data_IF_266792229333
#
_entry.id   IF_266792229333
#
_cell.length_a   1.000
_cell.length_b   1.000
_cell.length_c   1.000
_cell.angle_alpha   90.00
_cell.angle_beta   90.00
_cell.angle_gamma   90.00
#
_symmetry.space_group_name_H-M   'P 1'
#
loop_
_entity.id
_entity.type
_entity.pdbx_description
1 polymer ?
#
# COMPACT_ATOMS: atom_id res chain seq x y z
N UNK A 1 21.15 -47.86 14.55
CA UNK A 1 20.24 -47.20 15.64
C UNK A 1 20.72 -46.02 16.18
N UNK A 2 19.72 -45.07 16.45
CA UNK A 2 19.25 -45.00 16.43
C UNK A 2 18.08 -44.13 15.59
N UNK A 3 17.13 -44.67 14.77
CA UNK A 3 16.28 -44.36 14.16
C UNK A 3 14.80 -43.52 14.94
N UNK A 4 15.22 -42.67 15.64
CA UNK A 4 14.44 -41.98 16.45
C UNK A 4 14.42 -40.49 16.20
N UNK A 5 13.10 -39.97 15.62
CA UNK A 5 12.45 -38.67 15.97
C UNK A 5 12.08 -38.23 17.08
N UNK A 6 11.93 -38.81 18.10
CA UNK A 6 11.22 -39.15 19.17
C UNK A 6 12.36 -38.88 20.27
N UNK A 7 13.31 -38.55 20.04
CA UNK A 7 14.42 -39.00 21.55
C UNK A 7 15.67 -38.54 20.78
N UNK A 8 16.01 -37.23 22.19
CA UNK A 8 17.93 -37.35 22.02
C UNK A 8 18.59 -37.99 22.47
N UNK A 9 19.96 -38.36 21.96
CA UNK A 9 21.11 -38.77 22.08
C UNK A 9 21.63 -38.72 23.97
N UNK A 10 21.16 -40.07 24.34
CA UNK A 10 21.45 -40.02 26.18
C UNK A 10 22.70 -40.85 26.65
N UNK A 11 23.60 -40.70 27.27
CA UNK A 11 24.34 -41.61 28.40
C UNK A 11 22.75 -42.56 29.43
N UNK A 12 22.71 -43.93 28.15
CA UNK A 12 21.09 -44.48 29.00
C UNK A 12 19.97 -44.09 29.15
N UNK A 13 18.93 -44.74 29.73
CA UNK A 13 17.62 -43.87 29.58
C UNK A 13 17.36 -42.88 29.89
N UNK A 14 17.82 -42.94 31.37
CA UNK A 14 17.76 -41.64 32.32
C UNK A 14 18.83 -40.31 32.40
N UNK A 15 20.00 -40.91 31.62
CA UNK A 15 21.43 -39.93 31.59
C UNK A 15 21.64 -38.81 30.89
N UNK A 16 22.51 -37.66 31.05
CA UNK A 16 22.36 -36.52 30.29
C UNK A 16 22.52 -36.68 28.79
N UNK A 17 21.85 -35.50 27.89
CA UNK A 17 22.42 -35.57 26.78
C UNK A 17 23.42 -35.34 26.31
N UNK A 18 23.92 -35.64 25.35
CA UNK A 18 25.34 -35.65 24.76
C UNK A 18 25.38 -34.37 23.35
N UNK A 19 26.48 -33.37 23.58
CA UNK A 19 26.49 -32.53 22.55
C UNK A 19 26.45 -32.85 21.54
N UNK A 20 27.13 -34.46 21.21
CA UNK A 20 27.16 -35.34 19.68
C UNK A 20 26.06 -35.34 19.18
N UNK A 21 24.93 -35.33 19.95
CA UNK A 21 23.54 -35.13 18.68
C UNK A 21 23.29 -34.04 17.70
N UNK A 22 24.34 -34.67 16.74
CA UNK A 22 24.10 -33.75 15.92
C UNK A 22 22.75 -33.05 14.94
N UNK A 23 21.89 -34.25 15.00
CA UNK A 23 20.62 -33.93 14.76
C UNK A 23 19.16 -33.08 15.40
N UNK A 24 20.01 -33.29 16.83
CA UNK A 24 19.15 -32.12 17.90
C UNK A 24 20.05 -30.86 17.66
N UNK A 25 20.70 -30.78 17.74
CA UNK A 25 21.72 -29.97 17.59
C UNK A 25 21.15 -28.40 15.98
N UNK A 26 20.78 -29.81 14.78
CA UNK A 26 20.36 -29.20 13.70
C UNK A 26 18.79 -29.05 13.70
N UNK A 27 18.23 -29.22 14.16
CA UNK A 27 17.02 -29.41 14.54
C UNK A 27 16.86 -27.65 15.51
N UNK A 28 17.23 -28.32 16.55
CA UNK A 28 17.29 -26.26 17.08
C UNK A 28 17.78 -25.31 16.71
N UNK A 29 19.17 -25.58 16.30
CA UNK A 29 19.62 -24.41 15.37
C UNK A 29 18.95 -23.67 13.99
N UNK A 30 18.17 -24.70 13.23
CA UNK A 30 17.01 -24.41 12.39
C UNK A 30 15.80 -23.63 12.75
N UNK A 31 15.43 -24.23 14.12
CA UNK A 31 14.45 -23.37 14.53
C UNK A 31 14.17 -22.22 15.28
N UNK A 32 15.79 -22.19 16.03
CA UNK A 32 15.98 -20.99 16.26
C UNK A 32 16.11 -19.67 15.78
N UNK A 33 16.50 -20.27 13.82
CA UNK A 33 16.51 -19.03 13.07
C UNK A 33 15.24 -18.91 11.81
N UNK A 34 14.23 -19.43 12.38
CA UNK A 34 13.46 -19.58 11.60
C UNK A 34 12.40 -17.88 11.23
N UNK A 35 12.77 -17.11 12.44
CA UNK A 35 12.47 -16.09 12.45
C UNK A 35 12.99 -14.79 11.45
N UNK A 36 12.82 -14.09 10.84
CA UNK A 36 13.50 -12.86 9.89
C UNK A 36 12.75 -11.46 10.41
N UNK A 37 12.85 -10.76 10.62
CA UNK A 37 12.53 -9.40 10.53
C UNK A 37 11.20 -9.26 9.84
N UNK A 38 10.44 -8.62 10.80
CA UNK A 38 9.08 -8.14 9.88
C UNK A 38 9.53 -6.88 9.24
N UNK A 39 8.21 -6.72 8.12
CA UNK A 39 8.24 -5.43 6.97
C UNK A 39 8.29 -4.30 8.13
N UNK A 40 9.08 -2.74 8.23
CA UNK A 40 9.08 -2.10 8.66
C UNK A 40 7.36 -1.35 8.93
N UNK A 41 6.90 -1.20 7.56
CA UNK A 41 5.14 -1.23 7.93
C UNK A 41 4.89 -1.92 6.84
N UNK A 42 3.47 -2.46 7.00
CA UNK A 42 2.70 -3.46 5.95
C UNK A 42 3.16 -4.42 6.57
N UNK A 43 3.34 -5.17 7.85
CA UNK A 43 4.04 -6.44 8.45
C UNK A 43 2.80 -7.30 8.52
N UNK A 44 1.69 -7.64 9.34
CA UNK A 44 0.27 -8.13 8.79
C UNK A 44 -0.27 -7.71 7.31
N UNK A 45 -0.24 -8.76 6.59
CA UNK A 45 -0.81 -9.23 5.54
C UNK A 45 -0.93 -10.67 4.49
N UNK A 46 -2.19 -10.76 3.70
CA UNK A 46 -2.24 -11.97 2.90
C UNK A 46 -1.75 -12.11 1.61
N UNK A 47 -1.40 -12.82 1.15
CA UNK A 47 -1.08 -12.81 -0.54
C UNK A 47 -1.39 -14.01 -1.13
N UNK A 48 -1.64 -13.61 -2.66
CA UNK A 48 -2.09 -14.77 -3.13
C UNK A 48 -1.93 -14.83 -4.85
N UNK A 49 -2.21 -16.11 -5.65
CA UNK A 49 -1.42 -15.83 -7.00
C UNK A 49 -2.63 -15.16 -8.18
N UNK A 50 -2.47 -15.06 -9.42
CA UNK A 50 -3.34 -15.20 -10.04
C UNK A 50 -2.90 -14.42 -11.88
N UNK A 51 -3.60 -14.26 -12.04
CA UNK A 51 -3.07 -13.54 -13.82
C UNK A 51 -3.97 -11.79 -13.97
N UNK A 52 -2.94 -11.94 -14.64
CA UNK A 52 -3.96 -10.57 -15.62
C UNK A 52 -4.19 -10.28 -16.84
N UNK A 53 -5.30 -9.76 -17.06
CA UNK A 53 -5.19 -10.16 -18.71
C UNK A 53 -5.91 -8.47 -19.31
N UNK A 54 -4.85 -8.11 -20.02
CA UNK A 54 -5.36 -6.45 -20.87
C UNK A 54 -6.72 -7.08 -21.65
N UNK A 55 -7.37 -5.46 -21.37
CA UNK A 55 -8.86 -6.36 -22.74
C UNK A 55 -8.16 -5.43 -24.22
N UNK A 56 -7.87 -4.28 -24.32
CA UNK A 56 -7.28 -4.11 -25.38
C UNK A 56 -5.89 -3.25 -25.56
N UNK A 57 -4.89 -3.88 -26.40
CA UNK A 57 -3.53 -2.95 -26.71
C UNK A 57 -3.41 -1.65 -26.07
N UNK A 58 -2.59 -1.17 -24.78
CA UNK A 58 -2.50 0.06 -24.60
C UNK A 58 -1.02 0.80 -25.70
N UNK A 59 -0.76 0.14 -26.84
CA UNK A 59 -0.04 0.85 -27.42
C UNK A 59 0.09 2.17 -27.55
N UNK A 60 -0.85 2.95 -27.68
CA UNK A 60 -0.89 4.61 -28.15
C UNK A 60 -0.84 5.31 -26.83
N UNK A 61 -0.36 4.66 -25.65
CA UNK A 61 -0.16 5.62 -24.42
C UNK A 61 1.20 4.58 -24.16
N UNK A 62 1.61 3.08 -23.84
CA UNK A 62 2.63 2.71 -23.50
C UNK A 62 3.44 1.57 -24.30
N UNK A 63 4.22 1.50 -24.33
CA UNK A 63 5.01 0.28 -24.66
C UNK A 63 5.60 -1.29 -24.12
N UNK A 64 4.76 -0.76 -22.78
CA UNK A 64 5.17 -2.30 -21.92
C UNK A 64 4.55 -3.29 -21.89
N UNK A 65 4.90 -4.44 -22.40
CA UNK A 65 4.61 -5.77 -22.95
C UNK A 65 3.64 -6.25 -22.47
N UNK A 66 3.38 -6.44 -21.65
CA UNK A 66 2.23 -6.99 -20.36
C UNK A 66 1.06 -6.15 -20.92
N UNK A 67 0.59 -5.12 -21.66
CA UNK A 67 -0.27 -4.64 -21.89
C UNK A 67 -0.78 -4.39 -23.56
N UNK A 68 0.05 -4.61 -24.26
CA UNK A 68 0.06 -5.06 -25.79
C UNK A 68 -0.46 -6.41 -26.18
N UNK A 69 -1.26 -7.50 -25.65
CA UNK A 69 -1.60 -8.69 -25.98
C UNK A 69 -2.80 -9.14 -25.45
N UNK A 70 -3.99 -8.73 -25.90
CA UNK A 70 -5.47 -9.53 -24.89
C UNK A 70 -5.74 -10.61 -24.76
N UNK A 71 -4.86 -11.78 -25.76
CA UNK A 71 -5.00 -13.12 -25.16
C UNK A 71 -4.10 -13.66 -24.45
N UNK A 72 -3.18 -12.85 -24.02
CA UNK A 72 -1.88 -13.24 -23.26
C UNK A 72 -2.50 -13.21 -21.86
N UNK A 73 -2.11 -14.01 -21.31
CA UNK A 73 -2.31 -13.89 -19.37
C UNK A 73 -0.65 -13.32 -18.56
N UNK A 74 -1.01 -12.51 -18.44
CA UNK A 74 0.52 -12.54 -17.57
C UNK A 74 0.17 -12.75 -15.80
N UNK A 75 0.98 -13.74 -15.48
CA UNK A 75 1.47 -14.24 -14.25
C UNK A 75 1.11 -13.26 -13.06
N UNK A 76 0.53 -13.33 -12.12
CA UNK A 76 0.80 -11.68 -10.96
C UNK A 76 0.77 -12.94 -9.86
N UNK A 77 1.61 -11.78 -8.43
CA UNK A 77 1.16 -12.42 -7.37
C UNK A 77 0.81 -10.94 -6.68
N UNK A 78 -0.10 -11.03 -5.41
CA UNK A 78 -0.66 -9.94 -4.93
C UNK A 78 -0.18 -10.39 -3.40
N UNK A 79 0.19 -9.09 -2.69
CA UNK A 79 -0.03 -9.16 -1.18
C UNK A 79 -1.20 -8.19 -1.01
N UNK A 80 -1.85 -8.08 0.18
CA UNK A 80 -2.84 -7.37 0.80
C UNK A 80 -1.92 -7.14 2.22
N UNK A 81 -2.03 -5.97 2.71
CA UNK A 81 -1.37 -6.10 4.03
C UNK A 81 -2.64 -4.33 4.70
N UNK A 82 -2.37 -4.76 6.24
CA UNK A 82 -2.16 -3.22 6.95
C UNK A 82 -1.21 -2.76 6.57
N UNK A 83 -0.95 -1.28 7.38
CA UNK A 83 -0.20 -0.50 7.27
C UNK A 83 1.24 -0.27 8.35
N UNK A 84 -0.17 0.16 9.48
CA UNK A 84 0.70 0.08 10.92
C UNK A 84 1.48 -0.73 11.72
N UNK A 85 -0.03 -2.01 11.57
CA UNK A 85 -0.03 -2.96 12.28
C UNK A 85 1.57 -3.70 12.27
N UNK A 86 2.47 -4.64 13.31
CA UNK A 86 3.18 -5.76 13.72
C UNK A 86 2.15 -7.23 12.81
N UNK A 87 2.78 -7.92 12.71
CA UNK A 87 2.50 -9.28 12.08
C UNK A 87 1.50 -10.12 13.21
N UNK A 88 1.06 -9.89 14.23
CA UNK A 88 0.40 -10.29 15.36
C UNK A 88 -1.19 -9.38 15.48
N UNK A 89 -0.96 -8.12 14.75
CA UNK A 89 -1.81 -7.49 14.74
C UNK A 89 -3.43 -7.39 13.56
N UNK A 90 -4.62 -6.99 14.07
CA UNK A 90 -6.16 -7.54 13.41
C UNK A 90 -5.89 -7.15 12.33
N UNK A 91 -6.70 -7.43 11.50
CA UNK A 91 -7.17 -7.51 10.12
C UNK A 91 -8.26 -5.75 9.30
N UNK A 92 -9.06 -6.15 11.10
CA UNK A 92 -10.00 -4.72 10.90
C UNK A 92 -9.79 -2.97 11.27
N UNK A 93 -8.25 -2.74 11.81
CA UNK A 93 -7.37 -1.86 12.65
C UNK A 93 -7.81 -0.54 11.59
N UNK A 94 -8.47 0.32 12.04
CA UNK A 94 -8.19 1.76 11.58
C UNK A 94 -6.85 2.14 10.08
N UNK A 95 -7.14 1.93 9.29
CA UNK A 95 -5.33 1.97 8.91
C UNK A 95 -5.67 2.10 7.17
N UNK A 96 -4.96 2.47 6.15
CA UNK A 96 -5.23 2.10 4.86
C UNK A 96 -4.60 0.51 4.57
N UNK A 97 -4.82 -0.03 3.52
CA UNK A 97 -4.47 -1.52 3.18
C UNK A 97 -3.64 -1.09 2.19
N UNK A 98 -2.75 -1.86 2.12
CA UNK A 98 -1.50 -2.04 0.92
C UNK A 98 -2.27 -2.66 0.47
N UNK A 99 -2.01 -2.49 -1.50
CA UNK A 99 -2.62 -3.23 -2.55
C UNK A 99 -1.22 -3.58 -3.70
N UNK A 100 -0.15 -4.74 -3.01
CA UNK A 100 0.82 -4.39 -4.09
C UNK A 100 0.80 -5.82 -5.21
N UNK A 101 0.70 -5.15 -6.03
CA UNK A 101 0.96 -6.67 -7.23
C UNK A 101 2.05 -6.75 -7.95
N UNK A 102 2.49 -7.66 -7.97
CA UNK A 102 3.97 -8.17 -9.05
C UNK A 102 3.63 -8.66 -10.18
N UNK A 103 3.65 -8.04 -11.03
CA UNK A 103 3.33 -8.67 -12.35
C UNK A 103 4.78 -9.70 -13.18
N UNK A 104 4.90 -10.42 -13.36
CA UNK A 104 5.90 -11.42 -13.92
C UNK A 104 5.76 -11.02 -15.66
N UNK A 105 6.26 -9.95 -15.95
CA UNK A 105 6.35 -9.99 -17.62
C UNK A 105 7.32 -10.09 -18.39
N UNK A 106 7.26 -10.54 -19.80
CA UNK A 106 8.25 -10.95 -20.84
C UNK A 106 9.65 -10.16 -20.53
N UNK A 107 9.31 -8.97 -19.88
CA UNK A 107 10.47 -7.62 -19.91
C UNK A 107 11.41 -7.66 -18.62
N UNK A 108 10.69 -8.10 -17.56
CA UNK A 108 11.26 -7.98 -15.94
C UNK A 108 9.78 -8.24 -15.10
N UNK A 109 10.20 -7.90 -13.95
CA UNK A 109 8.85 -8.04 -13.04
C UNK A 109 8.91 -6.52 -13.24
N UNK A 110 7.37 -5.81 -13.01
CA UNK A 110 6.59 -4.81 -12.64
C UNK A 110 6.34 -4.96 -11.30
N UNK A 111 6.06 -3.77 -10.53
CA UNK A 111 5.43 -3.80 -9.02
C UNK A 111 4.87 -3.02 -9.50
N UNK A 112 3.65 -2.66 -9.14
CA UNK A 112 2.54 -1.92 -8.81
C UNK A 112 2.03 -1.82 -7.15
N UNK A 113 2.73 -0.88 -6.50
CA UNK A 113 2.45 -0.72 -5.15
C UNK A 113 1.59 0.19 -4.81
N UNK A 114 0.23 -0.03 -4.45
CA UNK A 114 -0.92 0.32 -4.34
C UNK A 114 -1.35 0.82 -2.93
N UNK A 115 -2.56 1.63 -2.19
CA UNK A 115 -3.21 1.56 -1.24
C UNK A 115 -4.60 1.64 -2.00
N UNK A 116 -5.60 1.27 -0.72
CA UNK A 116 -7.13 1.20 -0.87
C UNK A 116 -7.28 2.54 -0.83
N UNK A 117 -6.54 3.49 0.07
CA UNK A 117 -7.39 4.77 -0.41
C UNK A 117 -6.38 5.91 -1.70
N UNK A 118 -7.29 6.91 -2.11
CA UNK A 118 -6.39 7.31 -3.15
C UNK A 118 -5.60 8.26 -2.86
N UNK A 119 -5.43 8.69 -1.90
CA UNK A 119 -4.42 10.10 -1.53
C UNK A 119 -3.29 9.53 -0.37
N UNK A 120 -2.26 9.75 -0.06
CA UNK A 120 -1.41 9.87 1.26
C UNK A 120 -1.48 11.00 2.17
N UNK A 121 -1.23 10.51 3.12
CA UNK A 121 -0.81 11.56 4.32
C UNK A 121 -0.13 12.66 4.20
N UNK A 122 1.12 12.49 3.32
CA UNK A 122 2.46 13.63 2.95
C UNK A 122 3.12 13.52 1.60
N UNK A 123 3.04 14.59 1.17
CA UNK A 123 3.48 14.60 -0.40
C UNK A 123 4.95 14.84 -0.33
N UNK A 124 5.44 14.26 0.76
CA UNK A 124 7.45 14.07 0.36
C UNK A 124 7.70 13.29 1.26
N UNK A 125 8.59 12.63 0.99
CA UNK A 125 8.84 11.13 1.77
C UNK A 125 9.79 11.65 2.87
N UNK A 126 10.31 12.28 2.79
CA UNK A 126 11.30 13.23 3.85
C UNK A 126 10.47 12.73 5.39
N UNK A 127 8.94 13.66 5.36
CA UNK A 127 8.25 12.98 6.57
C UNK A 127 7.82 11.64 6.65
N UNK A 128 7.95 10.61 6.02
CA UNK A 128 7.74 9.23 6.05
C UNK A 128 7.94 8.75 7.18
N UNK A 129 9.64 8.81 8.06
CA UNK A 129 9.99 8.26 9.09
C UNK A 129 9.26 9.15 10.48
N UNK A 130 8.75 10.11 10.29
CA UNK A 130 8.18 11.67 11.53
C UNK A 130 6.62 10.48 11.41
N UNK A 131 6.16 10.37 10.19
CA UNK A 131 4.36 10.46 10.37
C UNK A 131 4.44 8.45 10.63
N UNK A 132 5.30 7.73 10.21
CA UNK A 132 5.19 5.94 10.87
C UNK A 132 5.83 6.45 12.25
N UNK A 133 6.48 6.81 12.74
CA UNK A 133 6.91 6.83 14.49
C UNK A 133 5.86 7.60 15.20
N UNK A 134 4.73 8.55 14.39
CA UNK A 134 3.39 8.87 15.22
C UNK A 134 2.20 8.21 15.02
N UNK A 135 2.38 7.24 14.13
CA UNK A 135 1.45 5.72 14.04
C UNK A 135 1.75 4.59 15.21
N UNK A 136 2.98 4.74 14.55
CA UNK A 136 3.58 2.77 15.60
C UNK A 136 3.85 3.16 17.33
N UNK A 137 3.83 2.31 18.20
CA UNK A 137 3.93 2.37 19.47
C UNK A 137 4.75 3.13 19.91
N UNK A 138 4.52 4.12 21.22
CA UNK A 138 5.05 4.96 21.33
C UNK A 138 6.60 4.26 22.48
N UNK A 139 8.04 4.67 21.77
CA UNK A 139 9.15 4.40 22.39
C UNK A 139 9.57 4.09 23.60
N UNK A 140 8.60 4.98 24.53
CA UNK A 140 8.60 4.51 26.35
C UNK A 140 7.72 3.65 26.56
N UNK A 141 6.50 3.64 26.45
CA UNK A 141 5.41 2.75 26.32
C UNK A 141 5.15 1.56 25.88
N UNK A 142 5.62 1.42 25.18
CA UNK A 142 5.05 0.17 23.77
C UNK A 142 3.35 0.81 23.15
N UNK A 143 2.66 1.94 24.01
CA UNK A 143 1.45 1.54 23.44
C UNK A 143 1.43 2.99 21.85
N UNK A 144 0.43 2.48 21.47
CA UNK A 144 -0.19 3.41 20.42
C UNK A 144 -1.16 4.67 21.01
N UNK A 145 -1.07 5.72 20.74
CA UNK A 145 -1.29 7.27 21.63
C UNK A 145 -1.97 8.02 20.69
N UNK A 146 -3.15 7.84 20.59
CA UNK A 146 -3.59 9.12 19.71
C UNK A 146 -2.84 10.34 19.87
N UNK A 147 -2.39 11.08 20.92
CA UNK A 147 -1.94 12.57 20.69
C UNK A 147 -0.65 12.20 20.10
N UNK A 148 -0.24 11.18 19.72
CA UNK A 148 1.35 11.42 19.18
C UNK A 148 1.07 11.48 17.47
N UNK A 149 -0.28 10.83 16.72
CA UNK A 149 -0.21 10.93 15.25
C UNK A 149 -1.42 12.56 15.21
N UNK A 150 -2.01 12.69 16.68
CA UNK A 150 -3.02 14.04 16.51
C UNK A 150 -1.79 15.30 16.49
N UNK A 151 -0.99 15.22 16.93
CA UNK A 151 0.42 16.37 17.01
C UNK A 151 0.81 16.24 15.78
N UNK A 152 1.48 15.25 15.17
CA UNK A 152 1.95 15.15 14.20
C UNK A 152 0.83 15.75 12.66
N UNK A 153 -0.30 15.39 12.81
CA UNK A 153 -1.02 16.08 12.38
C UNK A 153 -1.63 17.77 11.91
N UNK A 154 -1.36 17.89 13.38
CA UNK A 154 -1.65 19.27 13.36
C UNK A 154 -0.40 20.33 13.75
N UNK A 155 0.63 19.87 13.08
CA UNK A 155 2.10 19.79 12.62
C UNK A 155 1.85 20.38 11.41
N UNK A 156 1.03 19.16 10.17
CA UNK A 156 1.25 18.95 8.90
C UNK A 156 -0.42 19.25 8.26
N UNK A 157 -0.67 19.94 7.65
CA UNK A 157 -1.77 20.36 7.55
C UNK A 157 -2.52 19.65 6.19
N UNK A 158 -1.40 19.46 5.38
CA UNK A 158 -1.46 18.32 4.07
C UNK A 158 -2.15 17.17 4.04
N UNK A 159 -1.96 16.38 5.91
CA UNK A 159 -2.65 15.55 5.81
C UNK A 159 -4.50 15.49 6.36
N UNK A 160 -4.94 16.49 5.75
CA UNK A 160 -6.60 16.70 6.04
C UNK A 160 -7.33 15.99 5.33
N UNK A 161 -6.52 15.78 3.52
CA UNK A 161 -7.70 15.08 3.07
C UNK A 161 -7.71 13.60 3.53
N UNK A 162 -6.25 13.04 3.80
CA UNK A 162 -6.14 11.24 4.05
C UNK A 162 -6.82 11.25 5.28
N UNK A 163 -6.65 12.20 5.97
CA UNK A 163 -8.03 11.78 7.62
C UNK A 163 -9.43 12.32 7.48
N UNK A 164 -10.04 12.62 6.30
CA UNK A 164 -11.38 12.47 6.12
C UNK A 164 -11.99 11.51 5.54
N UNK A 165 -10.80 10.63 4.51
CA UNK A 165 -10.52 8.97 3.57
C UNK A 165 -10.36 8.20 4.78
N UNK A 166 -9.38 8.19 5.89
CA UNK A 166 -9.40 7.29 6.92
C UNK A 166 -9.99 7.05 7.86
N UNK A 167 -11.07 8.29 8.23
CA UNK A 167 -11.58 7.96 9.29
C UNK A 167 -13.21 7.94 8.78
N UNK A 168 -13.46 8.18 7.70
CA UNK A 168 -14.83 7.60 7.13
C UNK A 168 -14.79 5.79 7.28
N UNK A 169 -16.19 5.22 6.83
CA UNK A 169 -15.68 4.02 6.86
C UNK A 169 -14.62 3.33 5.73
N UNK A 170 -14.40 3.67 4.75
CA UNK A 170 -13.16 3.26 4.25
C UNK A 170 -11.71 2.96 4.94
N UNK A 171 -11.78 3.01 6.02
CA UNK A 171 -10.57 2.82 6.81
C UNK A 171 -10.84 1.64 7.59
N UNK A 172 -11.53 1.18 7.53
CA UNK A 172 -12.29 -0.44 8.53
C UNK A 172 -12.66 -1.26 7.38
N UNK A 173 -12.55 -2.33 6.93
CA UNK A 173 -12.52 -3.49 6.25
C UNK A 173 -12.44 -5.00 6.75
N UNK A 174 -13.38 -5.50 6.26
CA UNK A 174 -13.34 -7.41 6.72
C UNK A 174 -12.69 -7.73 5.75
N UNK A 175 -12.37 -7.44 4.36
CA UNK A 175 -12.22 -8.55 3.63
C UNK A 175 -10.90 -7.67 2.47
N UNK A 176 -10.56 -8.45 1.84
CA UNK A 176 -9.44 -7.82 1.05
C UNK A 176 -10.00 -8.23 -0.32
N UNK A 177 -10.98 -8.65 -0.79
CA UNK A 177 -11.83 -8.96 -1.57
C UNK A 177 -12.65 -7.69 -2.37
N UNK A 178 -12.93 -6.80 -1.42
CA UNK A 178 -14.12 -5.71 -1.81
C UNK A 178 -13.21 -4.48 -1.30
N UNK A 179 -12.19 -4.29 -1.24
CA UNK A 179 -11.24 -3.27 -1.11
C UNK A 179 -10.74 -2.46 -3.01
N UNK A 180 -10.45 -1.09 -2.66
CA UNK A 180 -10.12 -0.58 -3.90
C UNK A 180 -8.40 -0.52 -3.78
N UNK A 181 -7.98 -0.54 -5.06
CA UNK A 181 -6.40 -0.21 -5.00
C UNK A 181 -5.70 1.04 -5.87
N UNK A 182 -5.32 1.93 -5.44
CA UNK A 182 -5.36 3.12 -5.70
C UNK A 182 -3.49 3.18 -5.98
N UNK A 183 -2.57 3.79 -7.10
CA UNK A 183 -1.39 4.00 -7.21
C UNK A 183 -0.68 5.06 -6.07
N UNK A 184 -1.71 5.68 -5.80
CA UNK A 184 -1.43 7.14 -5.10
C UNK A 184 -0.68 8.56 -5.65
N UNK A 185 0.44 7.64 -6.16
CA UNK A 185 1.56 8.12 -7.13
C UNK A 185 1.17 8.43 -8.20
N UNK A 186 1.81 9.40 -9.20
CA UNK A 186 1.53 10.01 -10.59
C UNK A 186 3.02 8.92 -11.06
N UNK A 187 2.80 7.97 -11.95
CA UNK A 187 3.90 7.58 -13.04
C UNK A 187 3.47 8.21 -14.51
N UNK A 188 4.38 7.59 -15.58
CA UNK A 188 4.38 8.23 -17.07
C UNK A 188 4.72 6.82 -17.30
N UNK A 189 3.86 6.84 -18.56
CA UNK A 189 3.76 5.93 -19.43
C UNK A 189 3.93 6.59 -20.88
N UNK A 190 5.30 5.62 -21.96
CA UNK A 190 5.92 6.06 -22.89
C UNK A 190 5.62 5.30 -23.71
N UNK A 191 4.86 5.58 -24.93
CA UNK A 191 4.89 4.63 -26.04
C UNK A 191 6.00 4.59 -27.29
N UNK A 192 5.85 3.88 -27.98
CA UNK A 192 7.05 3.63 -29.19
C UNK A 192 7.61 4.49 -29.84
N UNK A 193 6.58 5.72 -29.89
CA UNK A 193 6.78 7.21 -30.94
C UNK A 193 7.56 7.93 -29.31
N UNK A 194 7.61 7.59 -27.99
CA UNK A 194 8.44 8.57 -27.20
C UNK A 194 7.49 9.72 -26.75
N UNK A 195 6.03 9.59 -26.89
CA UNK A 195 4.66 10.79 -25.88
C UNK A 195 4.63 9.86 -24.93
N UNK A 196 4.70 10.71 -23.85
CA UNK A 196 4.49 10.27 -22.54
C UNK A 196 3.39 10.71 -22.13
N UNK A 197 2.81 10.36 -20.99
CA UNK A 197 1.19 10.54 -20.55
C UNK A 197 2.12 10.47 -18.91
N UNK A 198 1.20 11.46 -18.22
CA UNK A 198 1.24 10.99 -16.77
C UNK A 198 0.29 10.13 -16.60
N UNK A 199 0.17 9.52 -15.48
CA UNK A 199 -1.06 8.11 -15.09
C UNK A 199 -1.07 7.84 -13.77
N UNK A 200 -2.38 7.79 -13.41
CA UNK A 200 -2.77 6.88 -11.90
C UNK A 200 -3.40 5.47 -12.20
N UNK A 201 -2.91 4.75 -11.61
CA UNK A 201 -3.50 3.45 -11.65
C UNK A 201 -4.55 3.54 -10.37
N UNK A 202 -5.59 2.29 -11.09
CA UNK A 202 -7.11 2.14 -10.29
C UNK A 202 -7.17 1.13 -10.37
N UNK A 203 -7.35 0.17 -8.95
CA UNK A 203 -8.34 -1.30 -8.92
C UNK A 203 -9.80 -1.21 -8.63
N UNK A 204 -10.49 -1.69 -9.18
CA UNK A 204 -12.00 -1.53 -8.57
C UNK A 204 -12.39 -2.95 -8.66
N UNK A 205 -12.46 -3.85 -7.32
CA UNK A 205 -13.26 -4.65 -7.08
C UNK A 205 -14.39 -4.82 -7.97
N UNK A 206 -14.87 -5.97 -8.42
CA UNK A 206 -15.89 -6.20 -9.67
C UNK A 206 -16.80 -6.97 -8.42
N UNK A 207 -16.48 -7.35 -7.24
CA UNK A 207 -17.38 -7.86 -6.08
C UNK A 207 -17.75 -7.03 -5.56
N UNK A 208 -18.12 -5.56 -5.80
CA UNK A 208 -18.39 -4.18 -5.10
C UNK A 208 -17.51 -3.77 -3.69
N UNK A 209 -17.27 -2.43 -3.50
CA UNK A 209 -16.82 -1.97 -1.98
C UNK A 209 -17.51 -2.52 -1.36
N UNK A 210 -17.26 -2.92 -0.10
CA UNK A 210 -17.74 -3.15 1.28
C UNK A 210 -16.91 -2.61 2.46
N UNK A 211 -16.80 -1.87 3.10
CA UNK A 211 -16.48 -1.45 4.60
C UNK A 211 -17.23 -1.65 5.68
N UNK A 212 -16.84 -1.40 6.69
CA UNK A 212 -17.47 -1.55 7.79
C UNK A 212 -17.36 -0.58 8.87
N UNK A 213 -18.39 -0.51 9.73
CA UNK A 213 -18.16 0.85 10.57
C UNK A 213 -17.31 0.45 11.97
N UNK A 214 -17.43 1.31 12.70
CA UNK A 214 -15.89 1.34 14.02
C UNK A 214 -16.78 0.08 14.98
N UNK A 215 -17.84 0.01 14.92
CA UNK A 215 -18.33 -1.07 16.41
C UNK A 215 -17.86 -2.56 15.37
N UNK A 216 -18.48 -2.76 14.14
CA UNK A 216 -17.76 -3.98 13.85
C UNK A 216 -16.40 -4.71 13.36
N UNK A 217 -15.57 -3.53 13.37
CA UNK A 217 -14.01 -3.61 13.59
C UNK A 217 -13.62 -3.44 14.68
N UNK A 218 -14.33 -3.23 15.35
CA UNK A 218 -13.68 -3.28 17.03
C UNK A 218 -13.98 -4.91 17.52
N UNK A 219 -14.91 -5.28 17.15
CA UNK A 219 -15.49 -6.04 18.11
C UNK A 219 -14.68 -7.57 16.99
N UNK A 220 -14.59 -7.51 15.57
CA UNK A 220 -13.72 -8.47 14.86
C UNK A 220 -12.23 -8.24 15.25
N UNK A 221 -11.76 -7.12 15.57
CA UNK A 221 -10.43 -7.25 15.84
C UNK A 221 -10.04 -7.83 17.51
N UNK A 222 -11.07 -8.52 18.19
CA UNK A 222 -11.33 -9.60 19.30
C UNK A 222 -11.13 -10.89 18.87
N UNK A 223 -12.75 -10.64 18.08
CA UNK A 223 -13.10 -11.64 17.45
C UNK A 223 -12.28 -13.14 17.11
N UNK A 224 -12.29 -12.23 15.60
CA UNK A 224 -11.25 -13.14 14.73
C UNK A 224 -10.07 -11.44 14.21
N UNK A 225 -8.91 -11.68 14.49
CA UNK A 225 -8.23 -10.89 13.94
C UNK A 225 -7.56 -11.27 12.59
N UNK A 226 -7.76 -12.07 12.11
CA UNK A 226 -7.41 -12.38 10.78
C UNK A 226 -8.60 -12.49 9.85
N UNK A 227 -9.79 -12.23 10.09
CA UNK A 227 -10.65 -12.43 8.97
C UNK A 227 -10.83 -11.77 8.02
N UNK A 228 -10.11 -11.22 7.33
CA UNK A 228 -9.85 -10.74 6.02
C UNK A 228 -8.95 -11.41 5.15
N UNK A 229 -8.18 -11.86 5.96
CA UNK A 229 -6.45 -12.85 5.60
C UNK A 229 -7.78 -14.49 5.40
N UNK A 230 -8.91 -14.79 6.40
CA UNK A 230 -9.58 -15.82 6.59
C UNK A 230 -10.60 -15.28 5.03
N UNK A 231 -11.22 -14.49 4.47
CA UNK A 231 -11.80 -14.81 3.76
C UNK A 231 -11.39 -14.92 2.17
N UNK A 232 -10.16 -14.36 2.22
CA UNK A 232 -9.96 -14.53 0.92
C UNK A 232 -9.18 -15.86 0.82
N UNK A 233 -8.83 -16.59 1.68
CA UNK A 233 -8.58 -18.09 1.74
C UNK A 233 -9.70 -19.00 1.74
N UNK A 234 -10.56 -18.71 2.33
CA UNK A 234 -11.92 -19.72 2.55
C UNK A 234 -12.27 -19.42 0.84
N UNK A 235 -12.62 -18.04 0.39
CA UNK A 235 -13.19 -17.75 -0.80
C UNK A 235 -12.43 -18.79 -1.73
N UNK A 236 -10.82 -19.16 -2.10
CA UNK A 236 -10.28 -19.78 -2.67
C UNK A 236 -10.72 -21.43 -3.02
N UNK A 237 -10.51 -21.41 -1.87
CA UNK A 237 -11.05 -23.29 -0.97
C UNK A 237 -12.30 -23.11 -1.53
N UNK A 238 -13.44 -22.16 -1.59
CA UNK A 238 -14.70 -22.82 -2.43
C UNK A 238 -14.42 -22.30 -3.98
N UNK A 239 -13.28 -22.46 -4.18
CA UNK A 239 -13.55 -22.57 -6.09
C UNK A 239 -14.10 -20.63 -6.74
N UNK A 240 -13.86 -19.79 -5.79
CA UNK A 240 -14.53 -18.64 -5.99
C UNK A 240 -13.28 -17.88 -6.30
N UNK A 241 -13.17 -16.78 -7.50
CA UNK A 241 -12.01 -16.20 -7.71
C UNK A 241 -12.35 -14.86 -7.07
N UNK A 242 -11.49 -14.17 -7.07
CA UNK A 242 -11.43 -12.74 -6.66
C UNK A 242 -10.75 -11.54 -8.15
N UNK A 243 -12.07 -10.84 -8.53
CA UNK A 243 -11.46 -10.53 -10.05
C UNK A 243 -11.38 -8.59 -9.66
N UNK A 244 -10.88 -8.32 -9.61
CA UNK A 244 -9.96 -6.53 -9.94
C UNK A 244 -10.20 -5.96 -11.11
N UNK A 245 -10.90 -5.17 -11.50
CA UNK A 245 -10.54 -4.13 -13.04
C UNK A 245 -9.84 -3.06 -12.92
N UNK A 246 -8.42 -3.01 -13.51
CA UNK A 246 -7.50 -2.03 -13.32
C UNK A 246 -8.16 -0.88 -14.81
N UNK A 247 -8.25 0.32 -14.39
CA UNK A 247 -8.14 0.99 -14.97
C UNK A 247 -7.34 2.55 -14.51
N UNK A 248 -6.89 3.46 -15.99
CA UNK A 248 -6.18 4.94 -15.58
C UNK A 248 -6.48 5.77 -15.69
N UNK A 249 -6.12 6.61 -15.22
CA UNK A 249 -6.44 8.30 -15.16
C UNK A 249 -4.98 8.71 -16.38
N UNK A 250 -5.52 9.33 -17.68
CA UNK A 250 -4.34 10.09 -18.52
C UNK A 250 -4.51 11.36 -18.32
N UNK A 251 -3.22 12.18 -18.20
CA UNK A 251 -2.95 13.29 -18.73
C UNK A 251 -1.77 13.12 -19.61
N UNK A 252 -2.11 14.22 -20.68
CA UNK A 252 -0.94 14.42 -21.66
C UNK A 252 0.10 15.10 -20.77
N UNK A 253 1.47 14.54 -21.40
CA UNK A 253 2.78 15.07 -20.92
C UNK A 253 2.50 16.67 -20.45
N UNK A 254 2.49 17.44 -21.58
CA UNK A 254 2.58 18.54 -21.59
C UNK A 254 1.23 19.84 -21.04
N UNK A 255 0.65 18.81 -20.63
CA UNK A 255 -0.54 19.25 -19.60
C UNK A 255 -0.52 19.50 -18.26
N UNK A 256 0.59 19.17 -17.39
CA UNK A 256 0.73 19.32 -16.43
C UNK A 256 0.13 20.45 -15.47
N UNK A 257 0.57 21.57 -16.20
CA UNK A 257 0.05 22.47 -14.73
C UNK A 257 -1.22 22.89 -15.78
N UNK A 258 -2.28 22.38 -16.10
CA UNK A 258 -3.61 23.07 -16.19
C UNK A 258 -4.59 22.71 -15.34
N UNK A 259 -4.18 22.31 -14.54
CA UNK A 259 -5.13 21.58 -13.57
C UNK A 259 -4.91 22.97 -12.03
N UNK A 260 -6.10 23.11 -10.98
CA UNK A 260 -5.99 23.84 -10.41
C UNK A 260 -5.09 23.00 -8.54
N UNK A 261 -4.65 21.70 -9.00
CA UNK A 261 -4.05 20.82 -8.08
C UNK A 261 -2.68 20.50 -8.72
N UNK A 262 -1.38 20.57 -8.15
CA UNK A 262 -0.18 19.71 -8.09
C UNK A 262 -0.62 18.07 -8.63
N UNK A 263 -0.68 17.79 -9.93
CA UNK A 263 -0.83 16.35 -10.22
C UNK A 263 -0.08 15.29 -9.91
N UNK A 264 1.24 15.72 -9.57
CA UNK A 264 2.58 15.22 -8.55
C UNK A 264 2.21 15.28 -7.06
N UNK A 265 1.16 15.99 -6.64
CA UNK A 265 1.00 15.50 -5.09
C UNK A 265 0.37 14.61 -4.84
N UNK A 266 0.95 13.76 -4.08
CA UNK A 266 0.39 12.60 -3.28
C UNK A 266 -0.81 12.39 -2.57
N UNK A 267 -0.98 13.69 -1.94
CA UNK A 267 -2.15 14.46 -1.46
C UNK A 267 -3.36 14.54 -1.89
N UNK A 268 -3.37 14.47 -3.03
CA UNK A 268 -4.74 14.86 -4.08
C UNK A 268 -4.86 13.87 -4.82
N UNK A 269 -6.28 14.02 -5.25
CA UNK A 269 -6.52 13.36 -6.15
C UNK A 269 -7.08 13.76 -7.67
N UNK A 270 -6.99 12.81 -8.85
CA UNK A 270 -7.10 13.98 -9.53
C UNK A 270 -8.71 13.61 -9.99
N UNK A 271 -10.04 14.10 -9.95
CA UNK A 271 -11.16 14.24 -9.90
C UNK A 271 -11.36 13.76 -11.24
N UNK A 272 -12.42 12.67 -11.30
CA UNK A 272 -13.15 11.85 -12.48
C UNK A 272 -13.59 12.41 -13.53
N UNK A 273 -14.26 13.39 -13.00
CA UNK A 273 -15.17 14.54 -13.70
C UNK A 273 -14.36 14.76 -14.69
N UNK A 274 -13.04 15.15 -14.25
CA UNK A 274 -12.62 16.12 -15.15
C UNK A 274 -11.33 15.03 -15.96
N UNK A 275 -11.11 14.10 -15.49
CA UNK A 275 -9.66 13.31 -16.30
C UNK A 275 -10.73 11.67 -15.54
N UNK A 276 -11.46 11.12 -16.74
CA UNK A 276 -11.94 9.99 -16.48
C UNK A 276 -11.19 8.41 -16.82
N UNK A 277 -11.73 7.67 -16.01
CA UNK A 277 -11.17 6.58 -16.08
C UNK A 277 -11.11 5.87 -17.72
N UNK A 278 -9.64 5.17 -18.02
CA UNK A 278 -9.91 4.44 -19.27
C UNK A 278 -9.66 3.00 -18.69
N UNK A 279 -10.43 2.31 -19.16
CA UNK A 279 -9.99 0.55 -18.57
C UNK A 279 -9.18 -0.21 -19.49
N UNK A 280 -8.01 -0.84 -18.60
CA UNK A 280 -7.07 -1.43 -19.04
C UNK A 280 -7.51 -2.61 -19.06
N UNK A 281 -7.66 -3.32 -17.94
CA UNK A 281 -7.39 -4.96 -17.87
C UNK A 281 -7.95 -5.62 -16.70
N UNK A 282 -8.03 -7.13 -16.94
CA UNK A 282 -8.57 -7.36 -15.31
C UNK A 282 -7.63 -8.34 -14.69
N UNK A 283 -7.63 -8.40 -13.44
CA UNK A 283 -6.67 -9.49 -12.57
C UNK A 283 -7.51 -10.17 -11.76
N UNK A 284 -7.18 -11.64 -12.36
CA UNK A 284 -8.41 -12.86 -11.49
C UNK A 284 -7.25 -13.60 -10.31
N UNK A 285 -7.35 -13.42 -9.22
CA UNK A 285 -6.79 -13.95 -7.94
C UNK A 285 -7.63 -15.33 -7.95
N UNK A 286 -6.86 -16.35 -7.85
CA UNK A 286 -7.35 -18.03 -7.77
C UNK A 286 -6.69 -19.14 -6.94
N UNK A 287 -5.73 -18.75 -6.46
CA UNK A 287 -4.63 -19.52 -6.22
C UNK A 287 -3.91 -19.03 -4.74
N UNK A 288 -4.16 -19.96 -3.56
CA UNK A 288 -3.34 -19.82 -2.51
C UNK A 288 -1.59 -20.06 -2.71
N UNK A 289 -1.15 -19.11 -1.83
CA UNK A 289 0.14 -19.78 -1.91
C UNK A 289 0.37 -21.12 -1.12
N UNK A 290 1.10 -21.69 -1.23
CA UNK A 290 1.56 -23.35 -1.12
C UNK A 290 2.48 -23.12 0.32
N UNK A 291 3.43 -22.33 0.37
CA UNK A 291 3.45 -21.56 1.86
C UNK A 291 4.02 -20.30 2.06
N UNK A 292 2.91 -19.63 3.32
CA UNK A 292 3.14 -18.65 3.55
C UNK A 292 4.53 -17.81 3.81
N UNK A 293 5.22 -18.36 4.11
CA UNK A 293 6.68 -17.92 4.61
C UNK A 293 7.31 -17.50 3.65
N UNK A 294 7.60 -18.75 2.53
CA UNK A 294 8.14 -18.15 1.03
C UNK A 294 7.93 -17.51 -0.23
N UNK A 295 6.29 -17.32 0.19
CA UNK A 295 5.67 -16.96 -0.88
C UNK A 295 4.94 -15.85 -0.46
N UNK A 296 4.47 -14.82 1.19
CA UNK A 296 3.96 -14.18 1.15
C UNK A 296 4.92 -13.29 1.83
N UNK A 297 5.63 -13.79 3.43
CA UNK A 297 6.73 -13.49 4.00
C UNK A 297 7.59 -12.84 3.38
N UNK A 298 8.17 -13.46 2.36
CA UNK A 298 9.26 -13.40 1.81
C UNK A 298 9.24 -12.32 0.35
N UNK A 299 7.59 -12.48 0.14
CA UNK A 299 7.76 -11.10 -1.05
C UNK A 299 7.78 -10.06 -0.96
N UNK A 300 8.77 -9.51 -1.93
CA UNK A 300 9.51 -7.99 -2.01
C UNK A 300 8.88 -7.33 -3.27
N UNK A 301 8.19 -6.33 -2.63
CA UNK A 301 7.73 -5.21 -3.79
C UNK A 301 8.18 -3.76 -3.65
N UNK A 302 8.56 -3.38 -4.70
CA UNK A 302 9.49 -1.90 -4.50
C UNK A 302 8.66 -1.28 -5.98
N UNK A 303 8.64 -0.09 -6.23
CA UNK A 303 8.07 0.64 -6.70
C UNK A 303 9.27 1.14 -8.43
N UNK A 304 10.48 0.47 -7.43
CA UNK A 304 11.45 1.06 -8.30
C UNK A 304 11.43 -0.14 -9.61
N UNK A 305 11.16 -1.31 -9.38
CA UNK A 305 10.77 -2.43 -10.37
C UNK A 305 9.73 -1.88 -11.73
N UNK A 306 10.38 -0.84 -12.21
CA UNK A 306 9.52 -0.72 -13.45
C UNK A 306 9.76 -1.54 -14.37
N UNK A 307 9.18 -1.42 -15.91
CA UNK A 307 9.36 -2.21 -17.35
C UNK A 307 9.76 -1.10 -18.31
N UNK A 308 10.09 -1.38 -19.22
CA UNK A 308 10.26 -0.31 -20.43
C UNK A 308 8.50 0.16 -21.13
N UNK A 309 8.89 1.19 -21.03
CA UNK A 309 7.59 1.70 -21.37
C UNK A 309 6.66 2.49 -20.10
N UNK A 310 7.56 2.55 -18.70
CA UNK A 310 7.03 2.78 -17.87
C UNK A 310 7.90 3.52 -17.07
N UNK A 311 7.49 4.10 -16.87
CA UNK A 311 8.45 5.55 -16.14
C UNK A 311 8.07 5.92 -14.59
N UNK A 312 9.35 7.05 -13.66
CA UNK A 312 9.03 8.08 -12.72
C UNK A 312 8.69 8.89 -13.07
N UNK A 313 7.13 9.64 -12.32
CA UNK A 313 7.03 11.07 -12.37
C UNK A 313 8.21 11.63 -11.22
N UNK A 314 8.21 12.95 -11.37
CA UNK A 314 8.68 13.82 -10.12
C UNK A 314 8.19 14.18 -8.80
N UNK A 315 6.97 13.28 -8.46
CA UNK A 315 6.60 13.11 -7.18
C UNK A 315 7.65 12.66 -6.26
N UNK A 316 7.57 13.86 -4.92
CA UNK A 316 8.88 13.98 -4.03
C UNK A 316 8.28 12.54 -3.17
N UNK A 317 7.31 12.03 -2.88
CA UNK A 317 6.81 10.73 -2.31
C UNK A 317 7.31 9.79 -2.72
N UNK A 318 6.80 9.48 -4.25
CA UNK A 318 7.58 8.18 -5.09
C UNK A 318 9.08 8.08 -5.13
N UNK A 319 9.78 8.96 -5.41
CA UNK A 319 11.29 9.40 -5.49
C UNK A 319 11.65 8.71 -4.08
N UNK A 320 11.21 9.21 -2.86
CA UNK A 320 11.78 8.46 -1.79
C UNK A 320 11.21 6.83 -1.88
N UNK A 321 9.99 6.51 -2.48
CA UNK A 321 9.63 5.10 -1.80
C UNK A 321 10.50 4.32 -2.67
N UNK A 322 11.19 4.78 -4.09
CA UNK A 322 11.70 3.95 -5.10
C UNK A 322 13.37 3.13 -3.98
N UNK A 323 13.89 4.60 -3.37
CA UNK A 323 15.13 3.81 -2.66
C UNK A 323 14.81 2.89 -1.42
N UNK A 324 13.78 3.49 -0.57
CA UNK A 324 13.27 3.27 0.44
C UNK A 324 12.81 1.66 0.49
N UNK A 325 12.29 1.61 -0.43
CA UNK A 325 11.52 -0.10 -0.57
C UNK A 325 12.57 -0.73 -1.05
N UNK A 326 13.92 -0.43 -1.83
CA UNK A 326 15.22 -1.88 -1.91
C UNK A 326 15.96 -1.58 -1.16
N UNK A 327 15.96 -0.76 0.06
CA UNK A 327 17.14 -0.69 1.13
C UNK A 327 16.79 -1.57 2.12
N UNK A 328 15.10 -1.08 2.30
CA UNK A 328 14.45 -1.95 3.91
C UNK A 328 14.53 -3.47 2.78
N UNK A 329 14.11 -3.79 1.69
CA UNK A 329 14.23 -5.34 1.72
C UNK A 329 15.50 -6.18 1.94
N UNK A 330 16.71 -5.57 1.33
CA UNK A 330 17.78 -5.95 1.62
C UNK A 330 18.60 -5.92 3.05
N UNK A 331 18.20 -5.43 4.08
CA UNK A 331 18.13 -5.82 5.65
C UNK A 331 16.82 -6.95 5.77
N UNK A 332 15.71 -6.83 4.97
CA UNK A 332 15.36 -8.05 5.57
C UNK A 332 15.14 -9.30 5.31
N UNK A 333 15.79 -9.36 3.90
CA UNK A 333 15.63 -10.75 3.43
C UNK A 333 17.20 -11.23 2.93
N UNK A 334 18.41 -10.38 2.90
CA UNK A 334 19.06 -10.51 2.21
C UNK A 334 19.74 -9.56 1.05
N UNK A 335 20.81 -9.46 0.48
CA UNK A 335 21.19 -8.95 -0.60
C UNK A 335 20.94 -9.82 -1.93
N UNK A 336 20.89 -10.91 -1.82
CA UNK A 336 20.11 -11.94 -2.57
C UNK A 336 18.96 -12.07 -2.85
N UNK A 337 17.79 -11.07 -2.65
CA UNK A 337 16.40 -11.37 -2.02
C UNK A 337 15.45 -11.79 -3.56
N UNK A 338 16.06 -11.18 -4.44
CA UNK A 338 15.50 -11.18 -5.99
C UNK A 338 15.77 -13.09 -6.91
N UNK A 339 16.55 -13.69 -5.87
CA UNK A 339 16.68 -14.69 -6.47
C UNK A 339 15.66 -16.02 -5.49
N UNK A 340 15.05 -15.24 -4.25
CA UNK A 340 13.86 -16.03 -3.58
C UNK A 340 12.52 -16.46 -4.86
N UNK A 341 12.40 -17.63 -4.74
CA UNK A 341 11.14 -17.79 -5.81
C UNK A 341 10.24 -17.04 -6.36
N UNK A 342 9.44 -16.51 -5.33
CA UNK A 342 8.34 -15.41 -5.59
C UNK A 342 8.96 -14.22 -5.84
N UNK A 343 9.99 -13.61 -5.65
CA UNK A 343 10.94 -12.78 -6.19
C UNK A 343 11.90 -12.64 -8.13
N UNK A 344 12.09 -13.92 -8.07
CA UNK A 344 12.50 -14.32 -9.21
C UNK A 344 11.90 -13.53 -10.52
N UNK A 345 12.32 -13.24 -11.29
CA UNK A 345 11.86 -13.06 -13.05
C UNK A 345 11.78 -13.87 -13.27
N UNK A 346 10.73 -14.07 -13.92
CA UNK A 346 10.06 -15.92 -14.73
C UNK A 346 10.95 -15.99 -16.06
N UNK A 347 10.80 -14.15 -16.44
CA UNK A 347 11.48 -14.67 -17.84
C UNK A 347 12.88 -13.78 -17.81
N UNK A 348 14.16 -14.21 -18.24
CA UNK A 348 15.39 -13.65 -19.52
C UNK A 348 14.84 -12.43 -19.61
N UNK A 349 15.48 -11.33 -18.42
CA UNK A 349 15.13 -9.94 -18.74
C UNK A 349 16.45 -10.16 -19.68
N UNK A 350 16.29 -9.59 -21.12
CA UNK A 350 17.29 -9.12 -22.26
C UNK A 350 17.90 -8.08 -21.72
N UNK A 351 19.12 -8.11 -21.49
CA UNK A 351 20.01 -7.01 -21.59
C UNK A 351 20.14 -5.56 -22.20
N UNK A 352 19.58 -6.41 -23.62
CA UNK A 352 19.91 -5.45 -25.03
C UNK A 352 18.38 -4.40 -24.90
N UNK A 353 17.83 -5.00 -24.00
CA UNK A 353 16.22 -4.30 -24.46
C UNK A 353 16.22 -2.28 -23.52
N UNK A 354 16.96 -2.63 -22.45
CA UNK A 354 17.55 -1.57 -21.98
C UNK A 354 18.47 -0.54 -22.65
N UNK A 355 18.72 -0.83 -23.80
CA UNK A 355 19.50 0.19 -24.69
C UNK A 355 18.59 1.24 -25.66
N UNK A 356 17.57 0.28 -26.21
CA UNK A 356 16.90 1.01 -27.34
C UNK A 356 15.81 2.15 -27.18
N UNK A 357 15.42 2.73 -25.25
CA UNK A 357 15.08 3.57 -25.82
C UNK A 357 15.63 5.14 -26.14
N UNK A 358 15.36 5.70 -26.84
CA UNK A 358 16.09 7.42 -27.33
C UNK A 358 15.83 7.92 -25.72
N UNK A 359 16.80 8.60 -25.17
CA UNK A 359 16.39 9.10 -24.08
C UNK A 359 15.96 10.57 -24.41
N UNK A 360 14.62 10.20 -24.24
CA UNK A 360 13.84 11.50 -24.04
C UNK A 360 13.99 12.43 -23.38
N UNK A 361 14.94 13.97 -23.56
CA UNK A 361 15.39 14.41 -22.72
C UNK A 361 14.62 14.85 -22.15
N UNK A 362 14.24 14.95 -20.86
CA UNK A 362 13.46 15.83 -20.29
C UNK A 362 14.32 16.98 -19.46
N UNK A 363 14.52 18.38 -19.82
CA UNK A 363 15.61 19.21 -19.63
C UNK A 363 14.64 19.86 -18.18
N UNK A 364 15.80 20.00 -16.76
CA UNK A 364 14.95 20.51 -15.72
C UNK A 364 15.80 21.66 -15.28
N UNK A 365 15.67 22.85 -15.57
CA UNK A 365 15.77 23.85 -15.21
C UNK A 365 15.90 24.42 -13.66
N UNK A 366 16.48 25.08 -12.87
CA UNK A 366 16.21 25.58 -11.38
C UNK A 366 17.54 25.58 -10.62
N UNK A 367 17.17 25.89 -9.30
CA UNK A 367 18.18 25.79 -8.21
C UNK A 367 18.37 25.03 -7.46
N UNK A 368 19.12 23.87 -6.79
CA UNK A 368 19.10 22.84 -6.29
C UNK A 368 19.28 23.41 -4.15
N UNK A 369 17.86 23.31 -4.13
CA UNK A 369 17.55 23.70 -2.90
C UNK A 369 16.26 23.03 -2.05
N UNK A 370 16.11 23.18 -0.85
CA UNK A 370 15.00 22.24 0.49
C UNK A 370 14.28 23.03 0.22
N UNK A 371 12.93 23.05 -0.68
CA UNK A 371 11.79 24.49 -0.92
C UNK A 371 10.34 23.27 -1.01
N UNK A 372 9.72 23.94 0.53
CA UNK A 372 8.61 23.31 0.39
C UNK A 372 7.78 23.28 -1.02
N UNK A 373 6.68 22.94 -1.57
CA UNK A 373 5.73 23.60 -2.14
C UNK A 373 5.19 24.77 -2.24
N UNK A 374 5.01 25.59 -2.65
CA UNK A 374 4.68 27.18 -2.77
C UNK A 374 3.37 27.00 -2.74
N UNK A 375 2.77 27.32 -1.68
CA UNK A 375 0.70 27.79 -1.46
C UNK A 375 0.46 26.72 -1.90
N UNK A 376 0.32 25.35 -1.19
CA UNK A 376 -0.42 24.11 -1.12
C UNK A 376 -1.55 24.58 -1.00
N UNK A 377 -2.73 24.41 -1.88
CA UNK A 377 -3.95 23.90 -1.19
C UNK A 377 -4.29 22.43 -0.20
N UNK A 378 -4.08 22.62 1.06
CA UNK A 378 -4.32 21.77 1.69
C UNK A 378 -5.97 20.98 1.80
N UNK A 379 -6.94 22.16 1.94
CA UNK A 379 -8.25 22.11 2.39
C UNK A 379 -9.20 21.28 1.87
N UNK A 380 -9.35 22.05 0.11
CA UNK A 380 -10.46 21.96 -1.14
C UNK A 380 -10.82 20.64 -0.69
N UNK A 381 -9.96 19.62 -1.67
CA UNK A 381 -10.29 18.26 -1.65
C UNK A 381 -10.78 17.46 -0.53
N UNK A 382 -10.29 17.76 0.58
CA UNK A 382 -10.80 17.50 2.34
C UNK A 382 -12.28 17.63 2.49
N UNK A 383 -12.44 19.04 1.60
CA UNK A 383 -14.36 19.80 2.43
C UNK A 383 -15.08 18.71 1.04
N UNK A 384 -14.56 18.36 -0.25
CA UNK A 384 -15.73 18.21 -1.55
C UNK A 384 -15.89 16.66 -0.71
N UNK A 385 -14.41 15.56 -0.18
CA UNK A 385 -14.66 14.49 0.40
C UNK A 385 -15.89 14.12 1.21
N UNK A 386 -15.73 15.14 2.38
CA UNK A 386 -17.12 15.29 2.97
C UNK A 386 -18.18 15.30 2.65
N UNK A 387 -18.26 16.63 1.35
CA UNK A 387 -19.18 16.80 1.16
C UNK A 387 -20.02 15.78 0.25
N UNK A 388 -18.85 14.84 -0.41
CA UNK A 388 -19.99 13.63 -1.14
C UNK A 388 -20.17 12.35 -0.59
N UNK A 389 -20.01 12.37 1.04
CA UNK A 389 -20.71 11.71 1.52
C UNK A 389 -22.25 11.59 1.88
N UNK A 390 -22.57 10.61 2.23
CA UNK A 390 -24.08 10.41 2.60
C UNK A 390 -24.26 11.01 4.10
N UNK A 391 -25.48 11.46 4.75
CA UNK A 391 -24.79 11.68 5.96
C UNK A 391 -24.68 10.91 7.44
N UNK A 392 -25.21 9.50 7.05
CA UNK A 392 -24.82 8.95 7.59
C UNK A 392 -23.55 8.33 7.66
N UNK A 393 -22.80 8.64 6.50
CA UNK A 393 -21.08 7.73 6.20
C UNK A 393 -20.66 9.56 6.97
N UNK A 394 -21.46 10.74 7.14
CA UNK A 394 -20.49 11.90 7.31
C UNK A 394 -20.86 11.36 9.29
N UNK A 395 -21.67 11.15 9.42
CA UNK A 395 -21.90 11.30 11.24
C UNK A 395 -20.74 10.21 11.60
N UNK A 396 -20.77 8.64 11.11
CA UNK A 396 -19.71 8.18 10.54
C UNK A 396 -18.39 9.00 11.41
N UNK A 397 -17.95 9.31 10.10
CA UNK A 397 -16.73 10.02 9.84
C UNK A 397 -16.57 11.01 11.08
N UNK A 398 -17.23 12.14 11.64
CA UNK A 398 -17.02 12.90 12.60
C UNK A 398 -16.88 11.69 13.90
N UNK A 399 -17.93 10.94 14.32
CA UNK A 399 -17.69 10.32 15.37
C UNK A 399 -16.53 9.84 15.55
N UNK A 400 -16.05 9.07 14.33
CA UNK A 400 -14.67 8.59 14.34
C UNK A 400 -13.78 9.55 14.69
N UNK A 401 -13.48 10.51 14.39
CA UNK A 401 -12.62 11.41 14.51
C UNK A 401 -12.40 11.98 16.29
N UNK A 402 -14.14 12.44 16.31
CA UNK A 402 -14.50 12.59 17.73
C UNK A 402 -13.92 11.78 19.27
N UNK A 403 -14.31 10.66 19.02
CA UNK A 403 -14.00 9.46 19.40
C UNK A 403 -12.07 9.27 19.75
N UNK A 404 -11.49 9.24 18.46
CA UNK A 404 -9.84 8.91 18.60
C UNK A 404 -9.35 10.63 18.93
N UNK A 405 -10.19 11.85 18.91
CA UNK A 405 -9.07 13.02 19.19
C UNK A 405 -9.31 13.18 21.02
N UNK A 406 -10.56 12.30 21.58
CA UNK A 406 -11.35 12.67 23.05
C UNK A 406 -10.74 12.94 24.20
N UNK A 407 -9.35 12.60 23.97
CA UNK A 407 -7.98 12.65 25.23
C UNK A 407 -7.00 13.08 24.54
N UNK A 408 -6.81 13.86 23.47
CA UNK A 408 -5.71 14.41 22.82
C UNK A 408 -5.73 15.81 23.61
N UNK A 409 -4.23 16.76 23.65
CA UNK A 409 -4.00 17.76 24.48
C UNK A 409 -4.80 19.06 23.37
N UNK A 410 -5.92 19.75 24.52
CA UNK A 410 -6.52 20.88 23.62
C UNK A 410 -5.92 21.76 22.45
N UNK A 411 -4.88 21.79 22.80
CA UNK A 411 -4.34 22.86 21.83
C UNK A 411 -4.12 22.07 20.44
N UNK A 412 -3.96 21.41 20.45
CA UNK A 412 -4.01 20.23 19.37
C UNK A 412 -5.20 19.97 18.90
N UNK A 413 -6.24 19.84 19.59
CA UNK A 413 -7.58 19.52 19.12
C UNK A 413 -8.22 20.72 18.85
N UNK A 414 -7.79 22.02 18.89
CA UNK A 414 -8.23 23.61 18.44
C UNK A 414 -7.55 23.46 17.01
N UNK A 415 -6.11 23.20 16.90
CA UNK A 415 -5.48 23.58 15.76
C UNK A 415 -5.93 22.66 14.78
N UNK A 416 -6.48 21.22 15.07
CA UNK A 416 -6.63 20.84 14.30
C UNK A 416 -8.18 20.55 12.83
N UNK A 417 -9.16 20.98 14.56
CA UNK A 417 -10.45 21.48 13.91
C UNK A 417 -10.23 22.93 13.15
N UNK A 418 -9.37 23.57 13.66
CA UNK A 418 -8.96 24.94 12.60
C UNK A 418 -9.04 24.23 11.00
N UNK A 419 -8.38 23.23 10.72
CA UNK A 419 -8.25 22.66 9.68
C UNK A 419 -9.41 21.82 8.66
N UNK A 420 -10.50 21.34 9.78
CA UNK A 420 -11.67 20.68 9.26
C UNK A 420 -12.74 22.41 9.39
N UNK A 421 -12.63 23.01 9.57
CA UNK A 421 -13.49 24.52 9.75
C UNK A 421 -12.72 25.18 8.14
N UNK A 422 -11.69 24.68 7.43
CA UNK A 422 -11.34 25.60 6.23
C UNK A 422 -11.42 24.44 4.99
N UNK A 423 -11.19 23.65 5.57
CA UNK A 423 -12.24 21.92 4.39
C UNK A 423 -13.34 22.61 4.00
N UNK A 424 -14.20 22.41 5.77
CA UNK A 424 -15.77 22.52 5.38
C UNK A 424 -16.16 22.99 6.20
N UNK A 425 -17.17 24.17 6.88
CA UNK A 425 -17.99 24.55 8.02
C UNK A 425 -18.79 23.75 8.61
N UNK A 426 -19.53 23.20 8.31
CA UNK A 426 -20.55 22.07 8.58
C UNK A 426 -19.45 21.09 9.17
N UNK A 427 -18.55 20.72 8.87
CA UNK A 427 -17.78 19.20 9.18
C UNK A 427 -16.45 19.66 10.38
N UNK A 428 -16.39 21.23 10.13
CA UNK A 428 -15.52 21.68 11.39
C UNK A 428 -16.42 22.19 12.98
N UNK A 429 -17.84 22.65 12.41
CA UNK A 429 -18.66 22.85 13.65
C UNK A 429 -19.20 21.79 14.09
N UNK A 430 -19.41 20.32 13.87
CA UNK A 430 -19.83 19.02 14.46
C UNK A 430 -18.73 18.36 15.12
N UNK A 431 -17.42 18.38 14.64
CA UNK A 431 -16.61 17.99 15.24
C UNK A 431 -15.97 18.54 16.55
N UNK A 432 -15.92 20.07 16.72
CA UNK A 432 -16.30 21.34 17.49
C UNK A 432 -16.80 20.63 18.68
N UNK A 433 -18.34 20.96 18.12
CA UNK A 433 -19.68 20.11 19.29
C UNK A 433 -19.39 19.40 20.01
N UNK A 434 -18.89 17.68 19.32
CA UNK A 434 -18.69 16.80 19.71
C UNK A 434 -17.38 16.44 20.74
N UNK A 435 -16.51 17.70 20.84
CA UNK A 435 -15.45 17.70 21.64
C UNK A 435 -15.46 19.10 22.81
N UNK A 436 -16.88 19.37 22.93
CA UNK A 436 -17.04 20.33 23.73
C UNK A 436 -16.30 21.54 23.89
N UNK A 437 -15.98 22.17 23.08
CA UNK A 437 -15.38 23.66 22.43
C UNK A 437 -16.07 24.39 21.92
#
# INVERSE_FOLDING_TARGET
>A
MMKSDESSLTVGSDGPILLQDVRLIEKLTRFNRERIPERVIHAKGAGAHGFFRVYMPMSDYTSAAFLQNPDKKVPVFVRFSTMTGSRGSADTARDPRGFAVKFYTSEGNYDLVASSLPVFFVRDAMKLPELIHSLKPAPDTNLIQAERFWKFVSENPETTHMITWLFSDRGTVKSYRHIEGNSVNTYVWVNKKGKRHFIRYHWKPLLGLKDINRQESEFLAGFDPDVATRDLYDSMERGETTDFELSVQLIPYEDQYQYDFDILDATKIWPESQIPLTKVGKMTINKRPENFFEEVEQAAFSPANIVPGIEFSFDRLLQGSIFASIDSQRYRLGVDYNQLPINKAKFAVQTAAVSSYPPTSVIIEGKVERKAVSNPDNFSQAGERYRSLNKREQDHLVDNIIDNMLFVDGRIQEKVVSYFFKADTDFGNRISRGLDY
#
